data_IF_735814674686
#
_entry.id   IF_735814674686
#
_cell.length_a   1.000
_cell.length_b   1.000
_cell.length_c   1.000
_cell.angle_alpha   90.00
_cell.angle_beta   90.00
_cell.angle_gamma   90.00
#
_symmetry.space_group_name_H-M   'P 1'
#
loop_
_entity.id
_entity.type
_entity.pdbx_description
1 polymer ?
#
# COMPACT_ATOMS: atom_id res chain seq x y z
N UNK A 1 -4.51 -15.65 -23.66
CA UNK A 1 -5.88 -16.20 -23.11
C UNK A 1 -6.41 -15.73 -21.72
N UNK A 2 -6.80 -15.07 -21.50
CA UNK A 2 -7.21 -14.42 -20.01
C UNK A 2 -7.70 -15.54 -19.53
N UNK A 3 -7.35 -15.92 -17.77
CA UNK A 3 -7.44 -17.19 -17.23
C UNK A 3 -8.85 -16.79 -16.80
N UNK A 4 -9.40 -17.76 -17.00
CA UNK A 4 -11.39 -18.09 -17.30
C UNK A 4 -11.19 -17.38 -15.57
N UNK A 5 -10.60 -17.85 -14.59
CA UNK A 5 -10.92 -17.10 -13.29
C UNK A 5 -11.04 -15.93 -12.91
N UNK A 6 -10.42 -15.44 -13.88
CA UNK A 6 -10.87 -13.66 -13.71
C UNK A 6 -12.37 -13.44 -14.02
N UNK A 7 -12.66 -13.70 -15.20
CA UNK A 7 -13.90 -13.50 -15.50
C UNK A 7 -14.56 -14.17 -14.22
N UNK A 8 -15.17 -14.96 -13.40
CA UNK A 8 -16.11 -15.66 -12.60
C UNK A 8 -15.76 -15.07 -11.48
N UNK A 9 -14.18 -14.17 -10.75
CA UNK A 9 -14.34 -13.56 -9.68
C UNK A 9 -15.13 -12.55 -9.91
N UNK A 10 -15.20 -11.63 -11.07
CA UNK A 10 -15.96 -10.28 -11.35
C UNK A 10 -17.46 -10.46 -11.46
N UNK A 11 -17.51 -11.77 -12.25
CA UNK A 11 -19.17 -12.42 -11.95
C UNK A 11 -19.44 -12.02 -10.47
N UNK A 12 -19.04 -13.00 -9.68
CA UNK A 12 -19.32 -12.98 -8.25
C UNK A 12 -19.61 -11.78 -7.54
N UNK A 13 -18.21 -11.14 -8.01
CA UNK A 13 -19.00 -9.96 -6.91
C UNK A 13 -19.96 -8.56 -7.66
N UNK A 14 -19.96 -8.74 -9.11
CA UNK A 14 -20.95 -8.22 -9.59
C UNK A 14 -22.65 -8.81 -9.00
N UNK A 15 -22.24 -10.12 -9.03
CA UNK A 15 -23.80 -10.54 -8.78
C UNK A 15 -24.05 -10.73 -7.40
N UNK A 16 -23.38 -10.64 -6.51
CA UNK A 16 -23.41 -10.75 -5.08
C UNK A 16 -23.62 -9.36 -4.17
N UNK A 17 -22.96 -8.13 -4.66
CA UNK A 17 -22.72 -6.56 -4.13
C UNK A 17 -24.50 -6.29 -4.49
N UNK A 18 -25.34 -5.82 -4.01
CA UNK A 18 -26.44 -4.56 -4.32
C UNK A 18 -25.47 -3.18 -3.92
N UNK A 19 -25.08 -2.62 -4.92
CA UNK A 19 -24.36 -1.55 -4.73
C UNK A 19 -24.95 -0.27 -3.78
N UNK A 20 -26.53 -0.67 -3.64
CA UNK A 20 -26.83 0.36 -2.92
C UNK A 20 -27.10 0.04 -1.03
N UNK A 21 -26.56 -1.04 -0.68
CA UNK A 21 -26.71 -1.36 0.66
C UNK A 21 -25.30 -1.55 1.10
N UNK A 22 -24.66 -1.64 0.40
CA UNK A 22 -22.85 -1.94 0.88
C UNK A 22 -21.82 -0.70 0.64
N UNK A 23 -21.14 -0.56 1.75
CA UNK A 23 -19.78 0.57 1.55
C UNK A 23 -19.74 1.89 2.31
N UNK A 24 -18.69 2.44 2.12
CA UNK A 24 -18.57 3.26 2.76
C UNK A 24 -19.04 4.88 2.24
N UNK A 25 -19.20 5.67 2.72
CA UNK A 25 -19.70 6.87 2.08
C UNK A 25 -18.84 7.51 1.66
N UNK A 26 -18.26 7.81 0.64
CA UNK A 26 -17.19 8.46 0.31
C UNK A 26 -17.38 10.23 0.45
N UNK A 27 -18.47 10.61 -0.60
CA UNK A 27 -18.98 12.11 -0.55
C UNK A 27 -20.24 11.91 -0.24
N UNK A 28 -20.45 12.72 1.06
CA UNK A 28 -21.93 13.34 1.16
C UNK A 28 -22.79 13.73 -0.23
N UNK A 29 -23.66 13.39 -0.36
CA UNK A 29 -24.65 14.16 -1.59
C UNK A 29 -24.81 15.63 -1.27
N UNK A 30 -23.93 16.39 -2.32
CA UNK A 30 -24.29 17.54 -1.91
C UNK A 30 -25.29 18.60 -2.93
N UNK A 31 -25.91 17.68 -3.61
CA UNK A 31 -26.82 17.65 -4.70
C UNK A 31 -27.63 16.69 -5.17
N UNK A 32 -28.95 16.63 -5.46
CA UNK A 32 -29.69 15.30 -6.20
C UNK A 32 -29.75 15.27 -7.48
N UNK A 33 -28.21 16.13 -8.13
CA UNK A 33 -27.49 15.43 -9.29
C UNK A 33 -26.56 15.11 -9.30
N UNK A 34 -25.92 14.52 -8.17
CA UNK A 34 -24.70 14.10 -7.73
C UNK A 34 -25.15 12.69 -7.19
N UNK A 35 -24.17 11.67 -7.94
CA UNK A 35 -24.62 10.09 -7.51
C UNK A 35 -23.76 9.91 -6.26
N UNK A 36 -24.48 9.58 -5.18
CA UNK A 36 -23.52 9.35 -3.82
C UNK A 36 -22.81 8.15 -4.28
N UNK A 37 -21.57 8.74 -4.01
CA UNK A 37 -19.91 7.91 -4.18
C UNK A 37 -19.88 6.89 -2.79
N UNK A 38 -20.32 5.72 -3.26
CA UNK A 38 -19.91 4.65 -1.88
C UNK A 38 -18.85 3.29 -2.68
N UNK A 39 -17.86 3.03 -1.51
CA UNK A 39 -16.87 2.58 -1.34
C UNK A 39 -17.36 0.85 -1.28
N UNK A 40 -18.04 0.04 -1.68
CA UNK A 40 -18.20 -1.48 -0.96
C UNK A 40 -16.94 -2.36 -1.24
N UNK A 41 -16.28 -2.39 -2.32
CA UNK A 41 -15.24 -3.44 -2.25
C UNK A 41 -13.96 -2.92 -2.99
N UNK A 42 -12.63 -3.54 -2.94
CA UNK A 42 -11.49 -3.62 -4.18
C UNK A 42 -11.89 -4.92 -4.75
N UNK A 43 -11.94 -5.30 -5.92
CA UNK A 43 -11.41 -6.35 -6.74
C UNK A 43 -10.13 -6.70 -7.10
N UNK A 44 -9.04 -7.34 -7.22
CA UNK A 44 -7.79 -7.29 -7.49
C UNK A 44 -7.72 -8.97 -8.49
N UNK A 45 -7.18 -9.01 -8.86
CA UNK A 45 -7.13 -10.64 -9.65
C UNK A 45 -6.99 -11.64 -8.40
N UNK A 46 -6.21 -11.40 -7.33
CA UNK A 46 -5.92 -12.63 -6.62
C UNK A 46 -6.60 -12.21 -5.41
N UNK A 47 -7.27 -10.91 -5.22
CA UNK A 47 -7.43 -10.55 -3.80
C UNK A 47 -8.53 -9.39 -3.57
N UNK A 48 -9.64 -9.77 -3.28
CA UNK A 48 -10.96 -9.24 -2.91
C UNK A 48 -10.98 -8.61 -1.59
N UNK A 49 -11.11 -7.53 -1.17
CA UNK A 49 -11.21 -6.62 -0.31
C UNK A 49 -13.25 -6.31 0.01
N UNK A 50 -14.07 -6.35 0.88
CA UNK A 50 -14.81 -6.19 1.45
C UNK A 50 -14.81 -5.03 2.34
N UNK A 51 -15.84 -3.95 2.34
CA UNK A 51 -15.68 -2.82 3.66
C UNK A 51 -17.04 -2.38 3.41
N UNK A 52 -17.76 -2.29 4.63
CA UNK A 52 -18.51 -1.92 5.01
C UNK A 52 -18.93 -1.34 6.72
N UNK A 53 -19.92 -0.09 7.34
CA UNK A 53 -19.28 0.29 8.29
C UNK A 53 -20.38 -0.52 9.74
N UNK A 54 -20.98 -1.53 8.89
CA UNK A 54 -22.06 -2.26 9.45
C UNK A 54 -21.23 -4.16 9.32
N UNK A 55 -21.01 -4.59 10.83
CA UNK A 55 -20.88 -6.08 10.87
C UNK A 55 -21.90 -7.11 10.34
N UNK A 56 -22.95 -6.58 10.36
CA UNK A 56 -24.22 -7.39 9.68
C UNK A 56 -24.42 -7.59 8.75
N UNK A 57 -23.79 -6.47 8.02
CA UNK A 57 -23.91 -6.15 6.53
C UNK A 57 -22.53 -6.83 5.80
N UNK A 58 -21.32 -6.28 6.41
CA UNK A 58 -20.26 -7.14 6.10
C UNK A 58 -20.12 -9.14 6.31
N UNK A 59 -20.55 -9.42 7.31
CA UNK A 59 -21.29 -10.79 7.10
C UNK A 59 -22.19 -11.04 6.01
N UNK A 60 -23.44 -10.49 6.00
CA UNK A 60 -24.25 -10.87 4.52
C UNK A 60 -23.74 -10.68 3.24
N UNK A 61 -22.64 -9.56 3.35
CA UNK A 61 -21.99 -9.86 1.84
C UNK A 61 -21.06 -10.94 1.77
N UNK A 62 -20.29 -11.31 2.57
CA UNK A 62 -19.39 -12.24 2.81
C UNK A 62 -20.24 -13.72 2.60
N UNK A 63 -21.48 -13.90 3.16
CA UNK A 63 -21.99 -15.27 3.01
C UNK A 63 -23.00 -14.81 1.57
N UNK A 64 -23.23 -13.84 0.83
CA UNK A 64 -23.20 -13.92 -0.92
C UNK A 64 -22.44 -14.26 -1.81
N UNK A 65 -21.23 -13.91 -1.40
CA UNK A 65 -19.89 -14.13 -2.13
C UNK A 65 -19.80 -15.25 -1.89
N UNK A 66 -19.63 -16.13 -0.71
CA UNK A 66 -19.23 -17.71 -0.84
C UNK A 66 -20.74 -18.16 -1.55
N UNK A 67 -21.63 -18.02 -1.46
CA UNK A 67 -23.10 -18.67 -2.30
C UNK A 67 -22.40 -18.50 -3.56
N UNK A 68 -22.63 -16.98 -4.17
CA UNK A 68 -22.11 -17.10 -5.69
C UNK A 68 -20.87 -17.63 -5.98
N UNK A 69 -19.79 -17.62 -4.98
CA UNK A 69 -18.43 -18.46 -5.46
C UNK A 69 -18.55 -19.96 -5.89
N UNK A 70 -19.31 -20.23 -4.79
CA UNK A 70 -19.63 -22.28 -5.12
C UNK A 70 -20.24 -22.18 -6.18
N UNK A 71 -20.95 -21.62 -6.42
CA UNK A 71 -21.84 -21.94 -7.99
C UNK A 71 -20.76 -21.71 -8.91
N UNK A 72 -19.59 -21.30 -9.33
CA UNK A 72 -18.73 -21.12 -9.74
C UNK A 72 -17.66 -21.82 -9.82
N UNK A 73 -17.22 -22.68 -8.57
CA UNK A 73 -16.33 -23.32 -8.58
C UNK A 73 -15.08 -22.64 -7.55
N UNK A 74 -15.85 -21.71 -6.89
CA UNK A 74 -14.74 -20.95 -5.88
C UNK A 74 -15.00 -20.96 -4.63
N UNK A 75 -14.08 -21.13 -3.50
CA UNK A 75 -14.51 -21.41 -2.18
C UNK A 75 -13.91 -19.91 -1.90
N UNK A 76 -13.81 -19.38 -0.51
CA UNK A 76 -13.07 -19.05 0.69
C UNK A 76 -12.65 -19.52 1.08
N UNK A 77 -10.53 -19.18 1.22
CA UNK A 77 -10.11 -19.75 1.79
C UNK A 77 -9.81 -18.51 3.11
N UNK A 78 -10.55 -19.41 4.56
CA UNK A 78 -10.64 -19.14 5.94
C UNK A 78 -9.57 -19.05 6.34
N UNK A 79 -8.50 -19.46 5.99
CA UNK A 79 -7.23 -19.23 6.64
C UNK A 79 -6.18 -17.90 5.63
N UNK A 80 -6.30 -17.69 4.53
CA UNK A 80 -5.96 -16.45 3.82
C UNK A 80 -6.81 -14.87 4.31
N UNK A 81 -8.55 -15.19 4.46
CA UNK A 81 -8.87 -14.17 4.80
C UNK A 81 -8.86 -13.64 6.42
N UNK A 82 -8.79 -12.57 6.25
CA UNK A 82 -8.60 -12.15 7.43
C UNK A 82 -9.77 -11.05 7.66
N UNK A 83 -10.49 -10.23 8.83
CA UNK A 83 -11.08 -8.88 9.11
C UNK A 83 -10.45 -8.06 10.29
N UNK A 84 -10.49 -6.95 9.65
CA UNK A 84 -9.16 -5.50 10.37
C UNK A 84 -10.79 -4.84 10.30
N UNK A 85 -10.43 -4.18 11.59
CA UNK A 85 -11.26 -3.01 11.89
C UNK A 85 -11.01 -1.74 12.38
N UNK A 86 -11.25 -0.87 11.37
CA UNK A 86 -10.76 0.39 11.28
C UNK A 86 -11.10 1.55 12.21
N UNK A 87 -11.69 1.40 13.27
CA UNK A 87 -12.33 1.87 14.20
C UNK A 87 -11.62 2.56 15.60
N UNK A 88 -11.27 3.79 15.81
CA UNK A 88 -10.49 4.26 16.72
C UNK A 88 -10.87 4.15 18.23
N UNK A 89 -12.03 3.57 18.20
CA UNK A 89 -13.04 2.81 20.18
C UNK A 89 -13.01 1.26 19.30
N UNK A 90 -11.92 0.48 20.29
CA UNK A 90 -11.91 -0.89 20.02
C UNK A 90 -13.21 -1.18 21.22
N UNK A 91 -14.24 -1.51 21.15
CA UNK A 91 -15.04 -1.92 22.27
C UNK A 91 -15.57 -3.23 21.80
N UNK A 92 -15.70 -3.78 20.75
CA UNK A 92 -15.89 -4.88 20.30
C UNK A 92 -15.38 -5.52 19.08
N UNK A 93 -15.24 -7.05 19.08
CA UNK A 93 -14.77 -7.55 17.98
C UNK A 93 -15.65 -8.22 16.84
N UNK A 94 -15.64 -7.73 15.65
CA UNK A 94 -16.50 -8.02 14.71
C UNK A 94 -16.42 -9.78 14.63
N UNK A 95 -17.05 -10.34 14.69
CA UNK A 95 -16.96 -11.98 14.31
C UNK A 95 -17.77 -12.16 12.78
N UNK A 96 -16.81 -12.21 11.91
CA UNK A 96 -16.87 -12.46 10.65
C UNK A 96 -17.27 -14.38 10.12
N UNK A 97 -18.14 -14.71 9.93
CA UNK A 97 -17.92 -16.56 9.42
C UNK A 97 -17.69 -16.85 8.14
N UNK A 98 -17.18 -17.23 7.95
CA UNK A 98 -17.38 -17.97 6.45
C UNK A 98 -16.90 -19.92 6.18
N UNK A 99 -17.60 -20.26 5.73
CA UNK A 99 -18.43 -21.74 6.10
C UNK A 99 -18.18 -22.21 7.62
N UNK A 100 -18.54 -21.77 8.38
CA UNK A 100 -19.25 -21.69 9.83
C UNK A 100 -17.87 -21.60 10.70
N UNK A 101 -16.35 -21.14 9.85
CA UNK A 101 -15.73 -20.90 10.52
C UNK A 101 -15.51 -19.14 10.77
N UNK A 102 -15.08 -19.13 12.28
CA UNK A 102 -14.38 -17.77 12.61
C UNK A 102 -13.09 -17.31 11.63
N UNK A 103 -13.49 -15.67 11.04
CA UNK A 103 -12.87 -15.06 10.17
C UNK A 103 -11.22 -14.74 11.56
N UNK A 104 -10.31 -14.93 11.23
CA UNK A 104 -8.91 -14.06 12.05
C UNK A 104 -9.36 -12.54 12.06
N UNK A 105 -9.23 -12.13 13.25
CA UNK A 105 -9.15 -10.38 13.09
C UNK A 105 -7.52 -10.20 13.56
N UNK A 106 -7.15 -9.52 12.83
CA UNK A 106 -5.80 -8.80 13.02
C UNK A 106 -5.59 -7.07 12.98
N UNK A 107 -4.72 -6.61 13.26
CA UNK A 107 -4.43 -5.44 13.77
C UNK A 107 -3.59 -4.80 12.72
N UNK A 108 -3.10 -5.48 11.42
CA UNK A 108 -2.43 -5.18 10.07
C UNK A 108 -2.51 -6.24 9.34
N UNK A 109 -2.87 -5.66 7.89
CA UNK A 109 -3.23 -6.76 6.96
C UNK A 109 -2.03 -5.87 5.60
N UNK A 110 -1.41 -6.66 4.96
CA UNK A 110 -0.63 -5.84 4.05
C UNK A 110 -1.16 -6.59 2.95
N UNK A 111 -1.79 -5.58 2.13
CA UNK A 111 -3.05 -5.71 0.62
C UNK A 111 -2.19 -4.56 -0.23
N UNK A 112 -1.77 -5.65 -1.47
CA UNK A 112 -0.97 -4.78 -3.12
C UNK A 112 0.26 -4.27 -2.70
N UNK A 113 0.66 -4.90 -1.48
CA UNK A 113 2.04 -3.99 -0.62
C UNK A 113 1.95 -2.99 0.16
N UNK A 114 0.62 -2.61 0.47
CA UNK A 114 0.65 -1.16 1.49
C UNK A 114 0.01 -2.09 2.86
N UNK A 115 0.27 -1.43 3.63
CA UNK A 115 -0.36 -2.26 4.84
C UNK A 115 -1.06 -1.21 5.73
N UNK A 116 -2.38 -1.89 5.57
CA UNK A 116 -3.44 -1.32 6.48
C UNK A 116 -3.43 -1.52 7.72
N UNK A 117 -3.92 -0.82 8.88
CA UNK A 117 -3.45 -0.66 10.24
C UNK A 117 -5.16 -0.46 10.90
N UNK A 118 -5.59 -1.04 12.15
CA UNK A 118 -6.33 -0.67 12.80
C UNK A 118 -6.69 0.62 12.49
N UNK A 119 -5.28 1.27 13.58
CA UNK A 119 -5.43 3.16 13.87
C UNK A 119 -5.41 3.37 12.99
N UNK A 120 -5.44 3.37 11.26
CA UNK A 120 -5.10 4.10 10.43
C UNK A 120 -3.63 4.90 10.45
N UNK A 121 -2.69 4.71 10.84
CA UNK A 121 -1.73 4.78 11.03
C UNK A 121 -0.29 4.39 9.80
N UNK A 122 0.39 5.12 9.21
CA UNK A 122 1.01 5.03 7.82
C UNK A 122 2.26 4.67 8.75
N UNK A 123 2.68 5.31 9.84
CA UNK A 123 4.08 5.20 10.62
C UNK A 123 5.02 4.21 10.04
N UNK A 124 3.87 3.44 10.64
CA UNK A 124 4.52 1.52 10.63
C UNK A 124 4.74 1.04 9.01
N UNK A 125 3.94 1.59 8.05
CA UNK A 125 4.32 1.20 6.40
C UNK A 125 5.46 2.11 6.23
N UNK A 126 6.04 3.29 6.34
CA UNK A 126 6.72 4.05 6.40
C UNK A 126 8.08 3.60 6.75
N UNK A 127 8.20 2.81 7.82
CA UNK A 127 8.89 1.98 8.74
C UNK A 127 9.55 0.79 7.85
N UNK A 128 8.64 -0.08 7.28
CA UNK A 128 8.22 -0.86 6.56
C UNK A 128 9.42 -1.05 5.45
N UNK A 129 8.79 0.28 3.98
CA UNK A 129 9.69 0.53 3.40
C UNK A 129 11.13 0.91 3.61
N UNK A 130 10.93 2.43 4.49
CA UNK A 130 12.56 2.84 4.85
C UNK A 130 13.97 1.59 5.05
N UNK A 131 13.33 0.10 6.09
CA UNK A 131 13.84 -0.74 6.50
C UNK A 131 14.35 -1.42 5.09
N UNK A 132 13.20 -1.83 4.21
CA UNK A 132 13.40 -2.64 2.92
C UNK A 132 14.53 -2.08 2.17
N UNK A 133 14.58 -0.57 2.34
CA UNK A 133 15.69 -0.03 1.50
C UNK A 133 16.74 0.28 1.52
N UNK A 134 16.62 0.50 3.10
CA UNK A 134 18.37 0.28 3.87
C UNK A 134 18.54 -0.48 3.64
N UNK A 135 18.20 -2.35 3.72
CA UNK A 135 18.45 -3.41 3.82
C UNK A 135 19.14 -3.22 2.26
N UNK A 136 18.26 -3.00 1.13
CA UNK A 136 18.41 -3.05 -0.40
C UNK A 136 20.20 -1.66 -0.55
N UNK A 137 20.40 -1.13 0.27
CA UNK A 137 21.13 0.07 0.12
C UNK A 137 22.55 -0.91 0.61
N UNK A 138 22.36 -1.44 1.85
CA UNK A 138 23.43 -2.06 2.35
C UNK A 138 23.72 -3.18 1.55
N UNK A 139 23.05 -3.83 0.62
CA UNK A 139 23.68 -4.84 0.04
C UNK A 139 24.41 -4.61 -1.59
N UNK A 140 24.02 -3.36 -1.36
CA UNK A 140 24.06 -2.57 -2.94
C UNK A 140 25.45 -1.92 -2.53
N UNK A 141 26.02 -1.52 -1.55
CA UNK A 141 27.31 -0.82 -0.82
C UNK A 141 28.23 -1.13 -1.61
N UNK A 142 28.92 -2.38 -1.79
CA UNK A 142 30.07 -2.68 -2.17
C UNK A 142 30.40 -2.67 -3.71
N UNK A 143 29.34 -2.97 -4.40
CA UNK A 143 29.15 -2.15 -5.58
C UNK A 143 28.95 -1.12 -5.99
N UNK A 144 28.51 -0.03 -5.02
CA UNK A 144 28.19 1.08 -5.11
C UNK A 144 29.46 1.98 -4.93
N UNK A 145 30.24 1.29 -4.09
CA UNK A 145 31.67 1.92 -3.62
C UNK A 145 32.96 1.57 -4.82
N UNK A 146 32.18 1.05 -5.45
CA UNK A 146 33.66 0.68 -6.00
C UNK A 146 34.28 1.53 -7.43
N UNK A 147 35.37 2.01 -7.80
CA UNK A 147 35.91 2.62 -8.28
C UNK A 147 35.72 2.57 -9.61
N UNK A 148 35.39 1.22 -10.30
CA UNK A 148 35.60 1.06 -11.57
C UNK A 148 33.95 1.65 -12.30
N UNK A 149 33.06 1.38 -11.48
CA UNK A 149 31.87 1.70 -11.87
C UNK A 149 31.74 3.41 -11.82
N UNK A 150 31.14 3.69 -13.18
CA UNK A 150 30.82 5.63 -13.11
C UNK A 150 29.68 6.09 -12.61
N UNK A 151 29.58 7.14 -12.09
CA UNK A 151 28.56 7.61 -11.29
C UNK A 151 27.48 6.94 -11.92
N UNK A 152 26.89 7.95 -13.19
CA UNK A 152 25.57 7.29 -13.93
C UNK A 152 24.95 5.81 -13.80
N UNK A 153 26.01 4.98 -13.76
CA UNK A 153 25.66 3.69 -13.61
C UNK A 153 25.40 3.58 -11.94
N UNK A 154 25.87 4.06 -11.26
CA UNK A 154 25.45 4.16 -9.80
C UNK A 154 24.14 4.35 -9.59
N UNK A 155 24.01 5.60 -10.18
CA UNK A 155 22.88 6.64 -10.07
C UNK A 155 21.40 5.83 -10.51
N UNK A 156 21.63 4.83 -11.49
CA UNK A 156 20.15 4.28 -12.54
C UNK A 156 20.33 2.83 -11.42
N UNK A 157 21.19 2.15 -10.66
CA UNK A 157 21.38 1.47 -10.01
C UNK A 157 20.45 1.94 -8.63
N UNK A 158 20.76 3.01 -8.09
CA UNK A 158 20.13 3.79 -6.78
C UNK A 158 18.49 3.63 -7.12
N UNK A 159 18.46 3.99 -8.13
CA UNK A 159 16.89 4.71 -8.99
C UNK A 159 15.89 3.30 -8.94
N UNK A 160 16.84 2.46 -9.92
CA UNK A 160 15.95 0.88 -9.78
C UNK A 160 15.85 0.39 -8.77
N UNK A 161 16.68 0.10 -7.79
CA UNK A 161 16.70 -1.04 -6.99
C UNK A 161 15.69 -0.32 -5.37
N UNK A 162 16.75 1.21 -5.43
CA UNK A 162 17.04 1.64 -3.61
C UNK A 162 15.07 2.85 -4.24
N UNK A 163 15.10 3.33 -4.49
CA UNK A 163 14.30 4.50 -4.60
C UNK A 163 12.95 3.96 -5.48
N UNK A 164 12.47 2.95 -5.91
CA UNK A 164 11.41 1.94 -6.26
C UNK A 164 11.09 0.95 -5.15
N UNK A 165 11.75 0.60 -4.28
CA UNK A 165 11.34 0.12 -2.77
C UNK A 165 11.25 0.76 -2.12
N UNK A 166 11.58 2.16 -1.90
CA UNK A 166 11.49 3.50 -0.86
C UNK A 166 10.24 3.77 -1.46
N UNK A 167 9.92 4.02 -2.95
CA UNK A 167 8.33 4.71 -2.63
C UNK A 167 7.46 4.11 -3.64
N UNK A 168 7.61 2.30 -3.23
CA UNK A 168 6.58 1.48 -3.67
C UNK A 168 5.26 2.19 -3.00
N UNK A 169 4.41 2.51 -3.84
CA UNK A 169 2.53 2.43 -3.33
C UNK A 169 2.71 4.01 -2.72
N UNK A 170 3.66 4.60 -2.77
CA UNK A 170 3.93 6.12 -2.50
C UNK A 170 2.34 6.90 -3.27
N UNK A 171 2.29 7.05 -4.18
CA UNK A 171 1.18 7.50 -4.49
C UNK A 171 -0.40 7.31 -3.81
N UNK A 172 -0.32 6.32 -2.90
CA UNK A 172 -1.24 6.48 -2.28
C UNK A 172 -1.19 6.74 -0.90
N UNK A 173 -0.15 7.08 -0.52
CA UNK A 173 0.34 7.36 1.24
C UNK A 173 -0.30 8.86 1.46
N UNK A 174 -1.20 8.88 2.51
CA UNK A 174 -1.78 9.63 3.19
C UNK A 174 -0.47 10.42 4.04
N UNK A 175 0.82 10.75 3.97
CA UNK A 175 1.66 10.82 5.02
C UNK A 175 1.12 12.55 5.79
N UNK A 176 1.47 12.56 7.21
CA UNK A 176 1.68 14.29 7.48
C UNK A 176 3.08 14.72 7.16
N UNK A 177 3.25 16.32 7.52
CA UNK A 177 4.41 16.73 7.40
C UNK A 177 6.09 16.36 8.21
N UNK A 178 5.53 15.89 9.19
CA UNK A 178 6.58 15.27 10.02
C UNK A 178 7.08 13.69 9.22
N UNK A 179 6.11 12.70 8.98
CA UNK A 179 6.63 11.52 8.21
C UNK A 179 7.17 11.66 6.86
N UNK A 180 7.08 12.80 6.31
CA UNK A 180 7.59 13.32 4.67
C UNK A 180 8.48 14.12 5.15
N UNK A 181 9.36 14.53 6.13
CA UNK A 181 10.77 14.63 6.58
C UNK A 181 11.54 13.83 6.80
N UNK A 182 10.92 12.74 6.54
CA UNK A 182 11.92 11.59 6.93
C UNK A 182 12.58 10.87 5.94
N UNK A 183 11.79 11.06 4.83
CA UNK A 183 11.99 10.25 3.67
C UNK A 183 13.39 11.11 2.92
N UNK A 184 13.38 12.37 2.50
CA UNK A 184 14.36 12.87 2.16
C UNK A 184 15.89 12.69 3.11
N UNK A 185 15.73 12.41 4.44
CA UNK A 185 16.79 12.41 5.32
C UNK A 185 17.25 11.07 5.05
N UNK A 186 16.25 10.20 4.79
CA UNK A 186 16.77 8.61 4.52
C UNK A 186 17.32 9.44 2.68
N UNK A 187 17.32 9.70 2.05
CA UNK A 187 18.00 9.87 0.91
C UNK A 187 19.07 10.44 0.57
N UNK A 188 19.14 11.67 1.01
CA UNK A 188 20.37 12.30 1.48
C UNK A 188 21.22 11.23 2.34
N UNK A 189 20.87 10.79 2.96
CA UNK A 189 21.90 10.15 3.76
C UNK A 189 22.59 8.85 2.85
N UNK A 190 21.38 8.40 2.06
CA UNK A 190 21.84 7.17 1.19
C UNK A 190 22.77 7.43 0.07
N UNK A 191 22.74 9.03 -0.54
CA UNK A 191 23.55 9.67 -1.59
C UNK A 191 24.78 10.39 -1.34
N UNK A 192 24.68 10.71 -0.13
CA UNK A 192 26.19 10.72 1.22
C UNK A 192 27.23 9.30 1.26
N UNK A 193 26.61 8.29 1.48
CA UNK A 193 27.13 6.95 1.41
C UNK A 193 27.91 6.41 0.11
N UNK A 194 27.00 6.85 -1.15
CA UNK A 194 27.55 6.04 -1.82
C UNK A 194 28.44 7.44 -2.54
N UNK A 195 28.27 8.41 -2.54
CA UNK A 195 29.56 9.06 -3.03
C UNK A 195 30.90 9.57 -1.92
N UNK A 196 30.47 8.54 -0.92
CA UNK A 196 31.44 7.89 0.06
C UNK A 196 32.10 9.92 1.19
N UNK A 197 31.15 10.36 1.10
CA UNK A 197 31.02 11.62 1.79
C UNK A 197 30.70 11.64 3.17
N UNK A 198 31.51 12.16 4.18
CA UNK A 198 31.69 11.39 5.47
C UNK A 198 30.43 12.75 6.26
N UNK A 199 29.77 12.08 7.24
CA UNK A 199 28.49 12.93 7.61
C UNK A 199 29.07 14.43 8.75
N UNK A 200 30.29 14.12 9.24
CA UNK A 200 30.93 15.59 9.26
C UNK A 200 31.25 16.48 8.82
N UNK A 201 31.65 16.06 6.91
CA UNK A 201 31.71 17.04 5.97
C UNK A 201 30.87 17.96 5.83
N UNK A 202 30.54 19.47 6.01
CA UNK A 202 29.57 20.36 5.53
C UNK A 202 28.93 20.60 4.73
N UNK A 203 29.10 19.62 3.09
CA UNK A 203 28.68 19.67 2.43
C UNK A 203 27.03 19.67 2.16
N UNK A 204 27.00 21.06 1.11
CA UNK A 204 25.37 21.09 1.50
C UNK A 204 24.32 20.06 0.17
N UNK A 205 23.46 20.11 0.75
CA UNK A 205 22.48 18.43 -0.03
C UNK A 205 22.41 18.97 -1.07
N UNK A 206 22.41 20.36 -1.91
CA UNK A 206 22.07 20.42 -3.57
C UNK A 206 23.54 20.07 -3.77
N UNK A 207 25.00 19.85 -3.04
CA UNK A 207 25.78 19.72 -4.03
C UNK A 207 25.84 18.35 -4.18
N UNK A 208 25.60 17.95 -3.05
CA UNK A 208 25.53 16.01 -3.12
C UNK A 208 24.17 15.42 -4.26
N UNK A 209 23.15 16.56 -4.26
CA UNK A 209 22.23 16.35 -5.63
C UNK A 209 22.72 16.32 -6.71
N UNK A 210 23.27 17.56 -7.08
CA UNK A 210 24.32 18.00 -8.38
C UNK A 210 25.08 16.86 -8.60
N UNK A 211 26.29 16.61 -7.06
CA UNK A 211 27.02 15.56 -8.30
C UNK A 211 26.62 13.84 -7.98
N UNK A 212 25.86 13.68 -7.96
CA UNK A 212 24.97 12.49 -8.67
C UNK A 212 23.81 12.27 -9.32
N UNK A 213 23.35 13.98 -9.70
CA UNK A 213 22.72 14.14 -11.33
C UNK A 213 21.30 13.57 -10.47
N UNK A 214 20.93 13.69 -9.71
CA UNK A 214 19.49 13.36 -8.80
C UNK A 214 18.89 14.21 -7.89
N UNK A 215 17.93 14.22 -8.17
CA UNK A 215 16.46 15.31 -7.49
C UNK A 215 16.35 15.22 -6.07
N UNK A 216 15.76 16.40 -5.45
CA UNK A 216 15.46 16.18 -3.85
C UNK A 216 14.56 14.91 -4.00
N UNK A 217 13.85 14.25 -3.33
CA UNK A 217 13.03 13.32 -3.19
C UNK A 217 11.53 13.71 -2.53
N UNK A 218 11.26 14.99 -2.40
CA UNK A 218 10.34 15.52 -2.02
C UNK A 218 9.81 16.13 -4.06
N UNK A 219 10.26 16.44 -4.80
CA UNK A 219 10.40 16.30 -6.56
C UNK A 219 9.67 15.19 -6.65
N UNK A 220 10.63 14.02 -6.70
CA UNK A 220 10.14 12.75 -7.58
C UNK A 220 8.65 12.34 -7.01
N UNK A 221 8.73 12.65 -4.98
CA UNK A 221 6.95 11.92 -4.69
C UNK A 221 6.44 12.94 -5.26
N UNK A 222 6.30 14.14 -5.62
CA UNK A 222 4.96 15.00 -5.98
C UNK A 222 5.14 14.76 -7.39
N UNK A 223 5.66 14.21 -8.32
CA UNK A 223 5.78 13.85 -9.43
C UNK A 223 5.14 12.58 -9.70
N UNK A 224 5.69 11.21 -8.98
CA UNK A 224 4.78 10.26 -8.41
C UNK A 224 3.24 10.06 -8.51
N UNK A 225 2.84 11.58 -7.86
CA UNK A 225 1.35 11.69 -7.64
C UNK A 225 0.51 12.64 -8.48
N UNK A 226 1.28 12.88 -9.32
CA UNK A 226 0.68 13.52 -10.06
C UNK A 226 0.22 12.78 -11.43
N UNK A 227 1.29 11.86 -12.00
CA UNK A 227 1.20 10.56 -12.62
C UNK A 227 0.14 9.70 -12.27
#
# INVERSE_FOLDING_TARGET
>A
MVPTIVRHRHWVLKNSLDKNDLGIVLEKQRSSRYQKQQLSDLDFPDEIALIDESEQRLQHATSKVEEKGRKVGLTINSKKTKVIDVTQERNDIATILSNLNSLENIDKFVCLGSTISHNGNLTSELDIHIGKAANAVNRLLPVMRHKSIKMPTKTAIYQAVVLSTLLNGSESWNTTVQEEKRLPAFHTRCLRRILCVPWQEPVPNEVIFKRISQAPLINILRYKRLT
#
